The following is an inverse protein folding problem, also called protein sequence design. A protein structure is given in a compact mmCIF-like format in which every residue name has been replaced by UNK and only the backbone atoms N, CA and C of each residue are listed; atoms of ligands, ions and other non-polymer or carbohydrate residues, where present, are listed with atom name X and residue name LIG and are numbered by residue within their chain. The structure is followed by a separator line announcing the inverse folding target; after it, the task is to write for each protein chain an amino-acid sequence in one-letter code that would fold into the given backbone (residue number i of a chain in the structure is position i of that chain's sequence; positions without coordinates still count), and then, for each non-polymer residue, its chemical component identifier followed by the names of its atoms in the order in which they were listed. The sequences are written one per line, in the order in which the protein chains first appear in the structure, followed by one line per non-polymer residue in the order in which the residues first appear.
data_IF_271430165133
#
_entry.id   IF_271430165133
#
_cell.length_a   1.000
_cell.length_b   1.000
_cell.length_c   1.000
_cell.angle_alpha   90.00
_cell.angle_beta   90.00
_cell.angle_gamma   90.00
#
_symmetry.space_group_name_H-M   'P 1'
#
loop_
_entity.id
_entity.type
_entity.pdbx_description
1 polymer ?
#
# COMPACT_ATOMS: atom_id res chain seq x y z
N UNK A 1 -36.28 -24.58 68.12
CA UNK A 1 -37.12 -25.25 66.73
C UNK A 1 -35.56 -25.51 66.22
N UNK A 2 -35.06 -26.52 66.27
CA UNK A 2 -33.50 -27.25 65.88
C UNK A 2 -33.68 -27.32 64.58
N UNK A 3 -33.03 -26.73 63.40
CA UNK A 3 -32.59 -27.45 62.10
C UNK A 3 -31.37 -27.76 61.94
N UNK A 4 -31.02 -29.02 61.67
CA UNK A 4 -29.65 -29.73 61.33
C UNK A 4 -29.20 -30.04 60.56
N UNK A 5 -27.71 -29.37 59.73
CA UNK A 5 -26.85 -29.44 58.77
C UNK A 5 -27.10 -31.22 58.07
N UNK A 6 -27.36 -31.32 56.96
CA UNK A 6 -27.15 -32.63 56.48
C UNK A 6 -26.38 -32.09 54.94
N UNK A 7 -24.98 -32.88 54.63
CA UNK A 7 -25.03 -33.00 53.81
C UNK A 7 -23.89 -32.13 52.92
N UNK A 8 -22.90 -31.28 53.56
CA UNK A 8 -21.28 -31.18 52.65
C UNK A 8 -20.78 -32.32 52.31
N UNK A 9 -21.18 -33.27 51.88
CA UNK A 9 -19.69 -34.32 51.38
C UNK A 9 -20.36 -34.97 50.04
N UNK A 10 -19.60 -34.52 49.12
CA UNK A 10 -19.62 -34.95 47.72
C UNK A 10 -18.95 -34.16 46.56
N UNK A 11 -18.00 -33.13 47.09
CA UNK A 11 -16.85 -32.73 45.81
C UNK A 11 -16.52 -33.70 45.47
N UNK A 12 -16.46 -34.29 44.53
CA UNK A 12 -15.71 -35.35 43.87
C UNK A 12 -14.54 -33.76 43.04
N UNK A 13 -13.69 -33.48 43.80
CA UNK A 13 -12.30 -32.87 43.33
C UNK A 13 -11.53 -33.01 42.61
N UNK A 14 -11.99 -33.18 41.40
CA UNK A 14 -10.96 -33.97 40.39
C UNK A 14 -11.48 -33.55 38.53
N UNK A 15 -11.82 -31.88 38.40
CA UNK A 15 -11.56 -31.27 37.42
C UNK A 15 -11.01 -29.82 37.70
N UNK A 16 -9.68 -30.01 37.35
CA UNK A 16 -8.81 -28.94 37.54
C UNK A 16 -9.67 -27.79 36.78
N UNK A 17 -9.91 -26.56 37.67
CA UNK A 17 -10.56 -25.18 36.27
C UNK A 17 -9.43 -24.78 35.29
N UNK A 18 -8.58 -25.18 35.70
CA UNK A 18 -7.30 -24.95 34.36
C UNK A 18 -7.61 -25.93 32.74
N UNK A 19 -8.50 -26.63 32.88
CA UNK A 19 -9.04 -27.53 31.73
C UNK A 19 -9.97 -26.63 30.67
N UNK A 20 -10.69 -25.99 31.80
CA UNK A 20 -11.76 -25.45 31.10
C UNK A 20 -11.53 -23.93 29.89
N UNK A 21 -10.42 -23.65 30.69
CA UNK A 21 -9.85 -22.39 29.75
C UNK A 21 -8.83 -22.22 29.08
N UNK A 22 -8.42 -23.91 28.58
CA UNK A 22 -7.57 -24.16 27.19
C UNK A 22 -8.47 -24.85 26.11
N UNK A 23 -9.46 -24.27 25.67
CA UNK A 23 -10.10 -24.97 24.49
C UNK A 23 -10.22 -23.84 23.58
N UNK A 24 -9.87 -22.11 23.54
CA UNK A 24 -9.69 -21.08 22.23
C UNK A 24 -8.33 -21.57 21.53
N UNK A 25 -8.94 -22.33 20.57
CA UNK A 25 -7.89 -22.57 19.21
C UNK A 25 -7.38 -21.27 19.10
N UNK A 26 -5.98 -20.76 19.08
CA UNK A 26 -5.70 -19.51 18.82
C UNK A 26 -6.27 -19.10 17.51
N UNK A 27 -7.58 -18.18 17.98
CA UNK A 27 -7.62 -17.31 16.51
C UNK A 27 -6.52 -17.15 15.62
N UNK A 28 -6.00 -17.32 14.53
CA UNK A 28 -5.12 -16.52 13.81
C UNK A 28 -5.03 -15.26 13.91
N UNK A 29 -3.90 -14.46 14.31
CA UNK A 29 -3.56 -13.38 14.07
C UNK A 29 -3.94 -12.68 13.14
N UNK A 30 -4.79 -11.22 13.23
CA UNK A 30 -5.78 -10.67 12.26
C UNK A 30 -4.40 -10.20 11.14
N UNK A 31 -3.12 -9.92 11.57
CA UNK A 31 -2.18 -9.30 10.43
C UNK A 31 -1.90 -10.77 9.48
N UNK A 32 -1.79 -11.76 10.18
CA UNK A 32 -1.62 -13.07 9.38
C UNK A 32 -2.62 -13.31 8.92
N UNK A 33 -3.90 -13.41 8.50
CA UNK A 33 -4.75 -13.09 7.85
C UNK A 33 -4.87 -12.26 6.99
N UNK A 34 -4.45 -11.33 7.09
CA UNK A 34 -4.34 -10.33 6.03
C UNK A 34 -3.41 -11.14 5.27
N UNK A 35 -2.58 -11.00 5.86
CA UNK A 35 -0.84 -11.60 4.86
C UNK A 35 -1.45 -13.13 3.82
N UNK A 36 -2.20 -13.68 4.57
CA UNK A 36 -2.59 -15.16 3.92
C UNK A 36 -3.47 -14.55 2.51
N UNK A 37 -4.64 -13.30 2.47
CA UNK A 37 -5.31 -12.87 1.96
C UNK A 37 -4.35 -11.96 0.54
N UNK A 38 -3.49 -11.20 1.13
CA UNK A 38 -2.48 -10.74 0.21
C UNK A 38 -1.70 -11.66 -0.84
N UNK A 39 -0.98 -12.74 -0.38
CA UNK A 39 -0.21 -13.91 -0.64
C UNK A 39 -1.63 -14.33 -2.06
N UNK A 40 -2.60 -15.19 -1.07
CA UNK A 40 -4.00 -15.26 -2.27
C UNK A 40 -3.79 -14.49 -3.82
N UNK A 41 -3.91 -12.96 -3.13
CA UNK A 41 -4.27 -12.43 -4.57
C UNK A 41 -2.73 -12.43 -5.45
N UNK A 42 -1.44 -12.50 -4.93
CA UNK A 42 -0.82 -12.49 -5.50
C UNK A 42 -0.37 -13.64 -6.24
N UNK A 43 -1.06 -14.60 -6.10
CA UNK A 43 -0.51 -15.79 -6.37
C UNK A 43 -1.53 -15.91 -7.90
N UNK A 44 -3.17 -15.13 -7.59
CA UNK A 44 -4.15 -14.96 -9.21
C UNK A 44 -3.08 -13.73 -10.16
N UNK A 45 -2.56 -13.00 -9.46
CA UNK A 45 -2.09 -11.94 -10.29
C UNK A 45 -0.94 -12.65 -11.11
N UNK A 46 0.21 -13.68 -10.32
CA UNK A 46 0.65 -14.41 -10.95
C UNK A 46 0.53 -14.86 -11.96
N UNK A 47 -0.26 -15.91 -11.92
CA UNK A 47 -1.11 -16.90 -12.81
C UNK A 47 -2.04 -16.13 -14.25
N UNK A 48 -2.45 -14.99 -14.03
CA UNK A 48 -2.83 -13.84 -14.97
C UNK A 48 -1.59 -13.79 -15.92
N UNK A 49 -0.73 -13.16 -15.06
CA UNK A 49 0.44 -12.65 -15.63
C UNK A 49 1.13 -13.75 -16.52
N UNK A 50 1.46 -14.85 -15.99
CA UNK A 50 1.97 -16.00 -16.58
C UNK A 50 0.95 -16.41 -17.83
N UNK A 51 -0.25 -16.41 -17.84
CA UNK A 51 -1.03 -17.02 -18.92
C UNK A 51 -1.31 -15.61 -20.33
N UNK A 52 -0.76 -14.72 -20.15
CA UNK A 52 -0.92 -13.72 -21.05
C UNK A 52 0.78 -13.16 -21.31
N UNK A 53 1.75 -14.04 -21.04
CA UNK A 53 2.93 -13.54 -21.68
C UNK A 53 3.55 -12.13 -20.75
N UNK A 54 2.96 -11.85 -20.26
CA UNK A 54 3.32 -9.96 -19.92
C UNK A 54 3.96 -10.18 -18.76
N UNK A 55 4.97 -9.36 -18.30
CA UNK A 55 6.16 -9.51 -17.03
C UNK A 55 5.11 -8.23 -16.24
N UNK A 56 5.44 -8.68 -15.18
CA UNK A 56 4.56 -7.85 -14.05
C UNK A 56 5.03 -6.08 -14.28
N UNK A 57 4.08 -5.07 -14.19
CA UNK A 57 4.86 -3.88 -14.35
C UNK A 57 5.27 -3.40 -12.98
N UNK A 58 6.88 -2.64 -12.97
CA UNK A 58 7.68 -2.06 -12.27
C UNK A 58 7.22 -0.51 -11.80
N UNK A 59 7.14 -0.69 -10.42
CA UNK A 59 6.56 1.19 -10.42
C UNK A 59 8.06 2.20 -10.79
N UNK A 60 9.14 1.95 -11.13
CA UNK A 60 9.92 2.67 -11.36
C UNK A 60 10.44 2.93 -12.85
N UNK A 61 9.69 2.01 -13.42
CA UNK A 61 9.27 2.06 -14.95
C UNK A 61 8.62 2.83 -15.62
N UNK A 62 9.03 4.07 -16.94
CA UNK A 62 7.66 4.82 -17.03
C UNK A 62 6.40 3.84 -17.95
N UNK A 63 5.15 5.00 -17.43
CA UNK A 63 4.20 4.39 -17.72
C UNK A 63 3.67 3.14 -18.92
N UNK A 64 3.56 1.77 -18.86
CA UNK A 64 3.48 0.97 -19.86
C UNK A 64 2.09 1.45 -20.69
N UNK A 65 1.78 1.22 -22.40
CA UNK A 65 0.63 0.83 -22.75
C UNK A 65 0.22 -0.04 -21.75
N UNK A 66 -1.68 0.12 -22.09
CA UNK A 66 -2.26 -0.57 -21.11
C UNK A 66 -3.11 -1.88 -22.41
N UNK A 67 -2.79 -3.01 -21.23
CA UNK A 67 -3.12 -4.37 -21.81
C UNK A 67 -4.34 -4.56 -21.67
N UNK A 68 -4.96 -5.75 -22.20
CA UNK A 68 -6.09 -6.64 -22.01
C UNK A 68 -6.10 -6.96 -20.64
N UNK A 69 -5.03 -7.15 -20.03
CA UNK A 69 -4.82 -7.91 -18.29
C UNK A 69 -5.39 -6.59 -17.96
N UNK A 70 -5.47 -5.56 -18.44
CA UNK A 70 -5.62 -4.36 -17.16
C UNK A 70 -7.18 -4.21 -16.74
N UNK A 71 -8.22 -4.80 -17.68
CA UNK A 71 -9.15 -4.98 -17.90
C UNK A 71 -10.23 -5.86 -17.59
N UNK A 72 -9.06 -7.03 -16.85
CA UNK A 72 -9.96 -8.52 -16.54
C UNK A 72 -10.10 -8.26 -15.01
N UNK A 73 -11.81 -8.63 -14.67
CA UNK A 73 -12.15 -8.75 -13.63
C UNK A 73 -11.49 -9.35 -12.24
N UNK A 74 -10.97 -10.62 -12.53
CA UNK A 74 -10.12 -11.06 -11.44
C UNK A 74 -8.81 -10.48 -11.10
N UNK A 75 -8.25 -9.78 -12.53
CA UNK A 75 -6.93 -9.25 -12.34
C UNK A 75 -7.43 -8.23 -10.99
N UNK A 76 -8.26 -7.55 -11.57
CA UNK A 76 -8.70 -6.10 -10.65
C UNK A 76 -9.63 -6.46 -9.50
N UNK A 77 -10.00 -7.73 -9.33
CA UNK A 77 -10.32 -8.03 -7.78
C UNK A 77 -9.31 -8.15 -7.01
N UNK A 78 -7.93 -9.19 -7.58
CA UNK A 78 -6.98 -9.59 -6.63
C UNK A 78 -5.94 -8.27 -6.71
N UNK A 79 -6.25 -7.21 -7.34
CA UNK A 79 -5.31 -5.85 -7.01
C UNK A 79 -6.05 -5.44 -5.99
N UNK A 80 -7.35 -5.33 -6.13
CA UNK A 80 -8.43 -4.58 -5.10
C UNK A 80 -8.15 -5.65 -3.78
N UNK A 81 -7.74 -6.68 -3.32
CA UNK A 81 -7.63 -7.97 -2.69
C UNK A 81 -6.33 -7.15 -2.33
N UNK A 82 -5.06 -6.85 -2.72
CA UNK A 82 -3.87 -6.52 -1.94
C UNK A 82 -3.97 -5.33 -1.61
N UNK A 83 -4.53 -4.36 -2.28
CA UNK A 83 -4.67 -2.84 -2.02
C UNK A 83 -5.31 -2.67 -0.75
N UNK A 84 -6.72 -3.40 -0.36
CA UNK A 84 -7.46 -3.33 0.47
C UNK A 84 -6.48 -4.31 2.06
N UNK A 85 -5.75 -5.09 1.64
CA UNK A 85 -5.26 -6.05 2.88
C UNK A 85 -3.89 -5.03 3.54
N UNK A 86 -3.38 -4.46 2.03
CA UNK A 86 -1.98 -3.71 2.58
C UNK A 86 -2.14 -2.35 3.38
N UNK A 87 -3.65 -2.06 2.88
CA UNK A 87 -3.93 -0.93 3.60
C UNK A 87 -4.77 -1.20 5.11
N UNK A 88 -5.16 -2.26 5.79
CA UNK A 88 -5.62 -2.74 6.64
C UNK A 88 -4.42 -2.53 7.73
N UNK A 89 -3.19 -4.13 7.13
CA UNK A 89 -1.74 -3.55 7.94
C UNK A 89 -1.69 -2.73 8.13
N UNK A 90 -1.33 -1.33 7.22
CA UNK A 90 -0.55 -0.17 7.34
C UNK A 90 -1.71 0.48 8.90
N UNK A 91 -2.71 0.49 8.63
CA UNK A 91 -3.86 0.92 9.28
C UNK A 91 -4.14 0.69 10.87
N UNK A 92 -3.45 -0.86 11.21
CA UNK A 92 -3.53 -1.57 12.31
C UNK A 92 -2.01 -1.81 12.80
N UNK A 93 -1.03 -1.41 11.92
CA UNK A 93 0.28 -1.31 12.73
C UNK A 93 1.05 0.11 12.89
N UNK A 94 0.11 0.96 11.91
CA UNK A 94 0.67 2.17 12.23
C UNK A 94 0.28 2.91 13.47
N UNK A 95 1.15 3.83 14.19
CA UNK A 95 0.44 3.95 15.46
C UNK A 95 -0.56 5.46 15.39
N UNK A 96 -1.73 5.33 16.00
CA UNK A 96 -3.18 6.50 15.67
C UNK A 96 -2.20 7.81 15.92
N UNK A 97 -1.64 8.09 15.93
CA UNK A 97 -1.48 9.81 16.01
C UNK A 97 -0.08 10.30 14.31
N UNK A 98 0.28 9.01 14.16
CA UNK A 98 1.08 9.06 13.23
C UNK A 98 0.19 8.86 11.66
N UNK A 99 -1.06 8.03 11.65
CA UNK A 99 -1.83 8.39 11.07
C UNK A 99 -2.93 9.77 10.83
N UNK A 100 -2.95 10.71 11.94
CA UNK A 100 -3.01 11.20 12.61
C UNK A 100 -2.50 12.86 11.54
N UNK A 101 -0.98 12.73 11.34
CA UNK A 101 -0.39 13.42 11.05
C UNK A 101 -0.12 13.45 9.77
N UNK A 102 -0.28 12.21 9.06
CA UNK A 102 -0.19 12.19 7.74
C UNK A 102 -1.33 12.22 6.87
N UNK A 103 -2.82 12.39 7.66
CA UNK A 103 -3.80 12.95 6.95
C UNK A 103 -3.87 14.45 7.19
N UNK A 104 -3.25 15.23 8.13
CA UNK A 104 -3.26 16.41 8.51
C UNK A 104 -2.41 17.09 7.69
N UNK A 105 -1.20 16.99 7.11
CA UNK A 105 -0.69 17.15 6.39
C UNK A 105 -0.44 16.89 4.54
N UNK A 106 -1.64 16.10 4.80
CA UNK A 106 -2.14 16.06 2.75
C UNK A 106 -2.18 17.05 2.18
N UNK A 107 -1.84 18.33 2.44
CA UNK A 107 -2.07 19.40 1.47
C UNK A 107 -1.18 19.30 0.94
N UNK A 108 -0.12 19.17 1.62
CA UNK A 108 1.75 19.26 1.01
C UNK A 108 1.63 18.97 -0.43
N UNK A 109 1.03 17.72 -0.10
CA UNK A 109 0.87 16.34 -1.74
C UNK A 109 0.23 17.22 -2.88
N UNK A 110 -1.46 17.61 -2.07
CA UNK A 110 -1.98 18.57 -3.42
C UNK A 110 -1.12 19.40 -4.39
N UNK A 111 -0.39 20.80 -2.96
CA UNK A 111 0.05 21.78 -3.91
C UNK A 111 1.44 21.32 -4.59
N UNK A 112 2.49 20.53 -4.18
CA UNK A 112 3.59 19.71 -4.80
C UNK A 112 2.91 19.07 -5.83
N UNK A 113 2.16 18.56 -6.12
CA UNK A 113 1.30 18.05 -7.38
C UNK A 113 1.01 19.06 -7.98
N UNK A 114 0.21 20.18 -7.55
CA UNK A 114 -0.16 21.05 -8.28
C UNK A 114 1.33 22.18 -9.26
N UNK A 115 2.17 22.22 -8.44
CA UNK A 115 3.47 22.99 -8.87
C UNK A 115 4.01 22.15 -9.64
N UNK A 116 4.20 20.51 -9.72
CA UNK A 116 4.74 20.01 -10.71
C UNK A 116 4.40 19.73 -12.25
N UNK A 117 3.03 19.66 -12.12
CA UNK A 117 2.13 19.56 -12.99
C UNK A 117 2.18 21.31 -14.08
N UNK A 118 2.00 22.86 -13.15
CA UNK A 118 2.19 23.50 -13.72
C UNK A 118 3.57 23.86 -14.65
N UNK A 119 4.47 23.88 -13.50
CA UNK A 119 6.18 24.04 -14.03
C UNK A 119 6.25 22.88 -15.35
N UNK A 120 5.38 22.27 -15.56
CA UNK A 120 5.92 20.43 -16.56
C UNK A 120 7.02 20.18 -16.38
N UNK A 121 7.38 19.42 -15.15
CA UNK A 121 8.65 18.93 -14.21
C UNK A 121 8.97 17.65 -14.82
N UNK A 122 7.40 16.73 -15.04
CA UNK A 122 7.68 15.22 -15.84
C UNK A 122 8.12 15.48 -16.94
N UNK A 123 8.11 16.71 -17.65
CA UNK A 123 8.48 16.43 -18.94
C UNK A 123 9.94 17.16 -19.93
N UNK A 124 10.08 17.72 -18.19
CA UNK A 124 11.64 18.67 -18.15
C UNK A 124 12.67 17.11 -17.75
N UNK A 125 11.86 16.60 -17.07
CA UNK A 125 12.93 15.07 -16.41
C UNK A 125 12.62 13.59 -17.48
N UNK A 126 12.28 14.02 -18.37
CA UNK A 126 12.64 13.20 -19.78
C UNK A 126 14.42 14.06 -20.36
N UNK A 127 14.58 14.88 -20.72
CA UNK A 127 15.64 15.55 -20.94
C UNK A 127 16.70 16.27 -19.94
N UNK A 128 16.15 16.96 -18.87
CA UNK A 128 16.96 17.24 -17.63
C UNK A 128 16.87 16.54 -16.32
N UNK A 129 17.80 15.26 -16.23
CA UNK A 129 18.08 14.67 -14.74
C UNK A 129 18.19 15.44 -13.58
N UNK A 130 18.43 16.60 -13.78
CA UNK A 130 18.61 17.81 -12.42
C UNK A 130 18.12 18.84 -11.96
N UNK A 131 17.33 19.08 -11.13
CA UNK A 131 16.33 19.76 -11.02
C UNK A 131 16.41 20.66 -9.71
N UNK A 132 16.56 21.97 -9.88
CA UNK A 132 16.51 23.10 -8.59
C UNK A 132 15.39 22.73 -7.46
N UNK A 133 14.92 22.05 -8.26
CA UNK A 133 13.48 21.43 -7.20
C UNK A 133 13.31 20.63 -6.21
N UNK A 134 15.10 19.98 -5.79
CA UNK A 134 15.15 18.64 -5.22
C UNK A 134 14.04 18.94 -3.63
N UNK A 135 13.86 19.55 -2.70
CA UNK A 135 13.25 19.48 -1.76
C UNK A 135 11.44 19.11 -2.04
N UNK A 136 10.96 19.65 -3.02
CA UNK A 136 9.54 19.11 -3.91
C UNK A 136 9.70 17.47 -4.47
N UNK A 137 10.78 17.43 -4.69
CA UNK A 137 10.91 16.00 -5.85
C UNK A 137 11.02 14.99 -4.90
N UNK A 138 11.73 15.43 -4.11
CA UNK A 138 12.32 14.55 -2.41
C UNK A 138 10.88 13.89 -1.93
N UNK A 139 10.69 15.08 -1.95
CA UNK A 139 8.82 15.05 -1.22
C UNK A 139 8.15 13.81 -1.82
N UNK A 140 7.87 14.23 -2.70
CA UNK A 140 7.02 13.47 -3.83
C UNK A 140 7.46 12.05 -4.38
N UNK A 141 8.81 12.06 -4.42
CA UNK A 141 9.96 10.21 -4.30
C UNK A 141 9.42 9.21 -3.20
N UNK A 142 9.36 10.46 -2.15
CA UNK A 142 8.66 9.85 -1.07
C UNK A 142 7.06 9.02 -0.90
N UNK A 143 6.55 9.86 -1.48
CA UNK A 143 4.98 9.05 -1.81
C UNK A 143 5.27 8.80 -3.39
N UNK A 144 6.45 7.91 -4.04
CA UNK A 144 6.63 7.26 -5.13
C UNK A 144 5.60 7.81 -6.45
N UNK A 145 5.92 9.28 -6.37
CA UNK A 145 5.26 9.64 -7.63
C UNK A 145 6.19 10.09 -8.80
N UNK A 146 7.77 10.59 -8.35
CA UNK A 146 8.95 10.22 -8.98
C UNK A 146 9.79 9.34 -8.29
N UNK A 147 11.30 9.02 -8.70
CA UNK A 147 12.33 8.34 -8.17
C UNK A 147 13.56 8.86 -8.26
N UNK A 148 14.30 9.39 -6.56
CA UNK A 148 15.72 9.70 -7.04
C UNK A 148 16.70 8.64 -7.02
N UNK A 149 17.56 8.89 -8.00
CA UNK A 149 18.34 7.63 -8.89
C UNK A 149 19.41 7.85 -7.73
N UNK A 150 20.10 9.06 -7.48
CA UNK A 150 20.79 9.43 -6.73
C UNK A 150 21.00 11.05 -6.42
N UNK A 151 21.58 11.39 -5.30
CA UNK A 151 21.53 12.59 -4.28
C UNK A 151 20.99 14.11 -4.99
N UNK A 152 19.96 14.43 -5.60
CA UNK A 152 19.29 15.54 -6.20
C UNK A 152 19.12 15.17 -7.66
N UNK A 153 18.91 13.64 -8.31
CA UNK A 153 18.94 13.37 -9.60
C UNK A 153 17.51 12.29 -9.79
N UNK A 154 16.59 12.81 -10.28
CA UNK A 154 15.24 12.20 -10.28
C UNK A 154 14.92 12.39 -11.80
N UNK A 155 14.21 11.16 -11.38
CA UNK A 155 13.74 10.67 -12.78
C UNK A 155 11.71 10.33 -12.71
N UNK A 156 11.69 9.94 -13.72
CA UNK A 156 10.20 9.88 -14.05
C UNK A 156 10.07 8.21 -13.36
N UNK A 157 8.81 7.90 -12.88
CA UNK A 157 8.62 6.62 -13.00
C UNK A 157 6.90 6.22 -13.36
N UNK A 158 6.44 4.92 -13.04
CA UNK A 158 5.15 4.61 -13.77
C UNK A 158 3.83 5.56 -13.27
N UNK A 159 3.85 7.04 -12.47
CA UNK A 159 2.72 7.66 -12.12
C UNK A 159 3.73 9.29 -12.40
N UNK A 160 4.52 8.91 -12.38
CA UNK A 160 4.84 10.81 -12.77
C UNK A 160 4.68 10.94 -14.43
N UNK A 161 5.43 9.40 -15.15
CA UNK A 161 4.68 9.39 -16.71
C UNK A 161 3.89 10.10 -17.25
N UNK A 162 2.32 9.92 -16.22
CA UNK A 162 0.78 10.08 -16.53
C UNK A 162 0.59 11.77 -16.46
N UNK A 163 2.00 12.73 -15.52
CA UNK A 163 1.84 13.91 -15.53
C UNK A 163 2.04 14.85 -16.70
N UNK A 164 3.12 13.67 -17.35
CA UNK A 164 3.83 14.08 -19.40
C UNK A 164 3.10 14.13 -19.97
N UNK A 165 2.77 15.55 -20.99
CA UNK A 165 2.01 15.84 -21.90
C UNK A 165 2.76 15.72 -23.03
N UNK A 166 4.01 15.03 -23.09
CA UNK A 166 4.76 14.67 -24.64
C UNK A 166 5.68 15.56 -25.32
N UNK A 167 5.22 17.12 -24.59
CA UNK A 167 5.97 18.07 -25.03
C UNK A 167 7.13 18.45 -24.77
N UNK A 168 8.18 18.98 -26.14
CA UNK A 168 9.52 19.10 -25.95
C UNK A 168 9.58 20.40 -25.13
N UNK A 169 11.46 20.11 -24.17
CA UNK A 169 11.59 21.30 -23.76
C UNK A 169 11.41 22.74 -24.42
N UNK A 170 11.56 22.91 -25.98
CA UNK A 170 11.59 23.92 -26.59
C UNK A 170 10.22 24.29 -26.55
N UNK A 171 9.31 23.72 -26.70
CA UNK A 171 7.56 24.26 -26.82
C UNK A 171 7.08 24.48 -25.44
N UNK A 172 7.81 24.12 -23.94
CA UNK A 172 7.64 24.69 -22.60
C UNK A 172 8.37 25.80 -22.63
N UNK A 173 9.13 26.16 -23.23
CA UNK A 173 9.79 27.23 -22.93
C UNK A 173 9.29 28.48 -23.88
N UNK A 174 8.43 28.31 -24.81
CA UNK A 174 7.76 29.20 -25.64
C UNK A 174 6.19 29.40 -24.93
N UNK A 175 5.90 28.95 -24.09
CA UNK A 175 4.79 29.18 -23.29
C UNK A 175 5.49 30.17 -22.04
#
# INVERSE_FOLDING_TARGET
MVCHPTEISKISNDMTISQVYFQHKPEPHPLRALVETMLSGIETLEAAHATYGVPYPSLDDPHRIPTPLDDDVHVIAATNLIVAASAQILATARKPIETLQNHALSMYMTTSLGFVIEANIADILKDAGQGRIGRVLRHLAAHHIFKEVSPNVFANNQISSLLAKAKSLEEIKAE
#
